data_IF_130015726948
#
_entry.id   IF_130015726948
#
_cell.length_a   1.000
_cell.length_b   1.000
_cell.length_c   1.000
_cell.angle_alpha   90.00
_cell.angle_beta   90.00
_cell.angle_gamma   90.00
#
_symmetry.space_group_name_H-M   'P 1'
#
loop_
_entity.id
_entity.type
_entity.pdbx_description
1 polymer ?
#
# COMPACT_ATOMS: atom_id res chain seq x y z
N UNK A 1 -11.63 -20.49 -38.64
CA UNK A 1 -12.18 -19.33 -39.03
C UNK A 1 -11.40 -17.69 -39.38
N UNK A 2 -11.27 -16.82 -40.63
CA UNK A 2 -10.81 -15.91 -40.27
C UNK A 2 -11.47 -14.60 -40.86
N UNK A 3 -11.83 -13.93 -39.84
CA UNK A 3 -12.61 -12.60 -40.24
C UNK A 3 -11.49 -11.80 -41.21
N UNK A 4 -11.90 -11.01 -41.88
CA UNK A 4 -11.67 -10.25 -42.87
C UNK A 4 -12.25 -8.98 -43.37
N UNK A 5 -12.17 -7.72 -43.29
CA UNK A 5 -12.36 -6.04 -43.37
C UNK A 5 -13.57 -6.47 -44.37
N UNK A 6 -14.54 -6.09 -44.35
CA UNK A 6 -15.44 -5.28 -45.54
C UNK A 6 -14.85 -4.29 -46.19
N UNK A 7 -14.90 -4.14 -46.91
CA UNK A 7 -14.62 -2.60 -47.56
C UNK A 7 -16.04 -1.82 -47.79
N UNK A 8 -15.62 -0.28 -47.42
CA UNK A 8 -16.44 0.73 -47.13
C UNK A 8 -17.91 0.56 -48.03
N UNK A 9 -17.02 -0.12 -49.50
CA UNK A 9 -17.92 0.31 -50.65
C UNK A 9 -19.06 -1.00 -50.46
N UNK A 10 -18.42 -2.21 -50.48
CA UNK A 10 -19.35 -3.29 -49.84
C UNK A 10 -20.34 -3.44 -48.85
N UNK A 11 -20.19 -2.49 -47.78
CA UNK A 11 -20.59 -2.36 -46.72
C UNK A 11 -22.36 -1.60 -46.73
N UNK A 12 -21.62 0.20 -47.68
CA UNK A 12 -22.36 0.69 -48.36
C UNK A 12 -23.59 0.24 -49.42
N UNK A 13 -23.12 -0.62 -50.04
CA UNK A 13 -24.07 -1.17 -51.30
C UNK A 13 -24.73 -2.27 -50.86
N UNK A 14 -24.55 -2.90 -49.28
CA UNK A 14 -25.51 -4.08 -49.27
C UNK A 14 -26.38 -3.26 -48.67
N UNK A 15 -27.79 -3.03 -49.03
CA UNK A 15 -29.03 -2.56 -48.11
C UNK A 15 -28.91 -3.39 -46.50
N UNK A 16 -30.16 -2.72 -46.03
CA UNK A 16 -30.23 -3.37 -45.05
C UNK A 16 -30.93 -4.96 -45.11
N UNK A 17 -30.08 -6.12 -45.26
CA UNK A 17 -30.35 -7.38 -45.28
C UNK A 17 -31.17 -7.92 -44.59
N UNK A 18 -31.21 -8.08 -42.76
CA UNK A 18 -31.95 -7.87 -41.74
C UNK A 18 -33.07 -6.89 -41.53
N UNK A 19 -34.19 -6.80 -41.75
CA UNK A 19 -35.03 -5.67 -41.42
C UNK A 19 -35.99 -6.32 -40.08
N UNK A 20 -35.83 -7.68 -39.54
CA UNK A 20 -36.14 -7.95 -38.39
C UNK A 20 -35.36 -7.75 -37.18
N UNK A 21 -35.98 -6.57 -36.08
CA UNK A 21 -35.39 -6.19 -34.92
C UNK A 21 -35.26 -7.00 -33.74
N UNK A 22 -35.99 -8.62 -34.16
CA UNK A 22 -36.23 -9.59 -33.70
C UNK A 22 -35.02 -10.77 -33.39
N UNK A 23 -33.85 -10.40 -34.48
CA UNK A 23 -33.23 -11.82 -34.62
C UNK A 23 -31.95 -11.46 -35.41
N UNK A 24 -31.77 -10.06 -35.39
CA UNK A 24 -30.52 -9.23 -35.90
C UNK A 24 -29.49 -9.60 -35.03
N UNK A 25 -29.54 -10.21 -34.26
CA UNK A 25 -28.47 -10.32 -33.29
C UNK A 25 -27.85 -12.05 -33.68
N UNK A 26 -26.55 -11.98 -33.16
CA UNK A 26 -25.42 -13.28 -33.45
C UNK A 26 -24.59 -12.75 -31.86
N UNK A 27 -25.16 -14.31 -31.17
CA UNK A 27 -24.47 -14.27 -29.80
C UNK A 27 -23.53 -15.43 -30.22
N UNK A 28 -22.26 -14.99 -29.61
CA UNK A 28 -20.74 -15.80 -29.49
C UNK A 28 -20.41 -15.82 -28.75
N UNK A 29 -20.57 -16.74 -27.72
CA UNK A 29 -19.90 -16.85 -26.53
C UNK A 29 -18.29 -17.82 -26.60
N UNK A 30 -17.47 -17.17 -26.12
CA UNK A 30 -16.34 -17.68 -25.50
C UNK A 30 -16.16 -17.97 -24.40
N UNK A 31 -15.66 -19.01 -24.19
CA UNK A 31 -15.03 -19.59 -22.65
C UNK A 31 -13.88 -19.49 -22.62
N UNK A 32 -13.04 -18.84 -21.90
CA UNK A 32 -11.70 -18.76 -21.93
C UNK A 32 -11.13 -19.96 -20.87
N UNK A 33 -10.53 -20.88 -21.51
CA UNK A 33 -10.28 -22.03 -20.82
C UNK A 33 -8.88 -21.31 -19.64
N UNK A 34 -8.89 -22.32 -18.58
CA UNK A 34 -7.83 -21.69 -17.04
C UNK A 34 -8.26 -21.14 -16.28
N UNK A 35 -7.59 -20.90 -14.96
CA UNK A 35 -7.61 -20.33 -13.86
C UNK A 35 -7.25 -18.25 -14.02
N UNK A 36 -8.06 -17.55 -14.90
CA UNK A 36 -7.81 -16.16 -14.91
C UNK A 36 -8.78 -15.57 -13.69
N UNK A 37 -8.65 -15.69 -12.90
CA UNK A 37 -9.15 -15.19 -11.35
C UNK A 37 -8.12 -14.24 -10.64
N UNK A 38 -8.75 -13.40 -9.88
CA UNK A 38 -7.93 -12.64 -8.67
C UNK A 38 -7.53 -13.31 -7.84
N UNK A 39 -6.23 -12.32 -7.37
CA UNK A 39 -5.45 -13.64 -6.19
C UNK A 39 -5.40 -12.17 -4.97
N UNK A 40 -5.72 -12.26 -4.12
CA UNK A 40 -5.79 -11.10 -3.24
C UNK A 40 -4.82 -11.40 -1.95
N UNK A 41 -4.03 -10.77 -1.47
CA UNK A 41 -2.80 -11.50 -0.27
C UNK A 41 -3.09 -9.99 0.67
N UNK A 42 -3.70 -9.99 1.45
CA UNK A 42 -3.63 -8.99 3.01
C UNK A 42 -1.68 -8.70 3.21
N UNK A 43 -1.81 -7.10 3.33
CA UNK A 43 -0.84 -6.95 3.78
C UNK A 43 -1.09 -6.23 5.35
N UNK A 44 -0.15 -6.59 5.64
CA UNK A 44 -0.06 -6.22 6.93
C UNK A 44 0.89 -4.82 7.37
N UNK A 45 1.14 -4.46 8.50
CA UNK A 45 2.35 -3.97 9.17
C UNK A 45 3.21 -3.97 10.31
N UNK A 46 4.63 -3.66 10.47
CA UNK A 46 5.31 -3.30 11.48
C UNK A 46 5.96 -1.90 11.92
N UNK A 47 5.50 -1.51 13.13
CA UNK A 47 6.10 -0.23 13.11
C UNK A 47 6.84 -0.47 14.47
N UNK A 48 7.55 0.94 14.95
CA UNK A 48 8.28 0.60 16.42
C UNK A 48 7.87 2.20 17.08
N UNK A 49 7.64 2.36 18.18
CA UNK A 49 7.17 3.93 18.83
C UNK A 49 7.18 3.55 20.56
N UNK A 50 7.48 4.44 20.65
CA UNK A 50 7.32 4.99 22.15
C UNK A 50 5.89 5.61 22.72
N UNK A 51 5.12 4.95 23.86
CA UNK A 51 3.61 6.05 23.98
C UNK A 51 3.50 7.33 23.92
N UNK A 52 2.60 7.69 23.69
CA UNK A 52 2.73 9.54 23.00
C UNK A 52 3.03 9.34 21.78
N UNK A 53 3.70 8.29 21.38
CA UNK A 53 4.20 8.64 19.67
C UNK A 53 3.02 8.06 18.44
N UNK A 54 2.56 9.68 17.56
CA UNK A 54 2.47 9.28 16.45
C UNK A 54 3.19 8.67 14.81
N UNK A 55 2.74 7.27 14.89
CA UNK A 55 3.27 6.58 14.24
C UNK A 55 2.50 6.31 12.14
N UNK A 56 3.14 6.50 11.24
CA UNK A 56 2.13 6.55 9.68
C UNK A 56 2.21 4.71 9.78
N UNK A 57 1.44 4.41 9.29
CA UNK A 57 1.55 3.12 8.82
C UNK A 57 0.62 2.43 7.04
N UNK A 58 1.07 1.92 6.61
CA UNK A 58 0.11 1.22 5.26
C UNK A 58 -0.21 -0.09 5.75
N UNK A 59 -1.63 -0.24 5.77
CA UNK A 59 -2.40 -1.49 5.68
C UNK A 59 -2.71 -1.78 4.16
N UNK A 60 -2.95 -3.15 3.66
CA UNK A 60 -3.90 -3.38 2.28
C UNK A 60 -3.64 -4.60 2.25
N UNK A 61 -3.78 -4.77 1.02
CA UNK A 61 -3.48 -6.03 0.25
C UNK A 61 -2.60 -5.64 -1.48
N UNK A 62 -1.96 -6.78 -1.91
CA UNK A 62 -1.62 -6.98 -3.64
C UNK A 62 -2.41 -7.79 -3.71
N UNK A 63 -2.54 -7.94 -5.10
CA UNK A 63 -3.29 -8.38 -6.26
C UNK A 63 -1.80 -9.28 -6.97
N UNK A 64 -1.79 -10.30 -6.38
CA UNK A 64 -0.85 -11.50 -7.23
C UNK A 64 -1.50 -12.21 -8.08
N UNK A 65 -3.11 -12.56 -8.58
CA UNK A 65 -3.20 -12.99 -9.69
C UNK A 65 -3.50 -12.61 -10.95
N UNK A 66 -3.87 -13.16 -12.02
CA UNK A 66 -3.84 -12.47 -13.50
C UNK A 66 -4.84 -11.90 -13.66
N UNK A 67 -6.04 -12.13 -13.00
CA UNK A 67 -7.24 -10.78 -13.46
C UNK A 67 -7.07 -9.70 -12.30
N UNK A 68 -7.66 -8.78 -12.84
CA UNK A 68 -7.85 -7.59 -11.65
C UNK A 68 -8.34 -7.59 -10.68
N UNK A 69 -8.65 -7.26 -9.28
CA UNK A 69 -9.37 -7.72 -8.12
C UNK A 69 -9.85 -5.87 -8.01
N UNK A 70 -11.21 -5.90 -7.38
CA UNK A 70 -12.23 -4.84 -7.51
C UNK A 70 -13.01 -4.70 -8.51
N UNK A 71 -14.00 -3.59 -8.24
CA UNK A 71 -14.61 -3.54 -9.55
C UNK A 71 -14.59 -2.29 -10.59
N UNK A 72 -14.61 -2.44 -11.89
CA UNK A 72 -15.47 -1.82 -12.76
C UNK A 72 -16.25 -2.65 -13.90
N UNK A 73 -16.82 -3.77 -13.03
CA UNK A 73 -17.81 -4.39 -13.89
C UNK A 73 -18.23 -5.69 -12.70
N UNK A 74 -19.56 -5.55 -13.60
CA UNK A 74 -20.75 -6.50 -12.30
C UNK A 74 -20.56 -7.68 -12.26
N UNK A 75 -19.18 -8.57 -12.72
CA UNK A 75 -18.89 -9.48 -12.31
C UNK A 75 -16.91 -9.76 -11.51
N UNK A 76 -16.82 -8.53 -10.75
CA UNK A 76 -15.17 -8.41 -10.08
C UNK A 76 -15.18 -9.18 -9.04
N UNK A 77 -14.11 -9.39 -8.63
CA UNK A 77 -13.61 -9.61 -7.35
C UNK A 77 -13.58 -8.28 -5.77
N UNK A 78 -14.83 -7.98 -5.46
CA UNK A 78 -14.86 -6.94 -4.68
C UNK A 78 -14.33 -7.46 -3.36
N UNK A 79 -13.55 -6.31 -3.19
CA UNK A 79 -12.59 -6.64 -1.59
C UNK A 79 -12.83 -5.53 -0.66
N UNK A 80 -13.43 -5.93 0.50
CA UNK A 80 -13.85 -5.31 1.66
C UNK A 80 -12.04 -5.48 2.89
N UNK A 81 -11.47 -4.76 3.08
CA UNK A 81 -10.07 -4.52 3.65
C UNK A 81 -11.01 -4.42 5.06
N UNK A 82 -10.82 -5.18 6.28
CA UNK A 82 -10.84 -5.47 7.65
C UNK A 82 -9.78 -5.11 8.29
N UNK A 83 -9.48 -3.72 8.93
CA UNK A 83 -8.45 -3.36 9.67
C UNK A 83 -8.91 -3.37 11.38
N UNK A 84 -8.65 -4.07 12.07
CA UNK A 84 -8.43 -4.35 13.10
C UNK A 84 -7.41 -3.78 14.00
N UNK A 85 -7.33 -2.67 14.30
CA UNK A 85 -6.00 -1.92 15.27
C UNK A 85 -6.06 -2.66 16.76
N UNK A 86 -4.41 -2.78 16.77
CA UNK A 86 -3.97 -3.18 18.12
C UNK A 86 -4.69 -2.43 19.91
N UNK A 87 -5.02 -3.14 20.78
CA UNK A 87 -5.85 -2.32 21.77
C UNK A 87 -5.02 -1.31 22.61
N UNK A 88 -3.96 -1.37 21.87
CA UNK A 88 -2.87 -0.52 22.73
C UNK A 88 -2.68 1.03 22.06
N UNK A 89 -3.72 0.87 20.59
CA UNK A 89 -3.34 2.23 19.64
C UNK A 89 -4.76 2.95 19.58
N UNK A 90 -4.60 3.93 19.55
CA UNK A 90 -5.90 4.93 19.08
C UNK A 90 -5.46 5.54 17.26
N UNK A 91 -6.31 5.27 16.28
CA UNK A 91 -5.85 6.01 14.87
C UNK A 91 -6.29 7.61 15.41
N UNK A 92 -5.48 8.37 15.03
CA UNK A 92 -6.09 9.36 15.28
C UNK A 92 -5.70 10.30 13.33
N UNK A 93 -5.69 9.57 12.65
CA UNK A 93 -5.49 9.80 11.14
C UNK A 93 -6.36 8.52 10.07
N UNK A 94 -7.13 8.62 9.62
CA UNK A 94 -7.65 7.39 8.73
C UNK A 94 -7.80 7.97 7.48
N UNK A 95 -8.20 6.91 6.52
CA UNK A 95 -7.96 7.62 5.43
C UNK A 95 -9.69 7.72 5.04
N UNK A 96 -10.60 8.71 4.26
CA UNK A 96 -11.60 8.63 3.96
C UNK A 96 -12.28 7.40 2.88
N UNK A 97 -11.32 6.59 2.72
CA UNK A 97 -11.62 4.98 2.20
C UNK A 97 -12.05 4.01 2.85
N UNK A 98 -12.32 4.56 4.40
CA UNK A 98 -12.31 3.72 5.43
C UNK A 98 -13.23 4.42 6.50
N UNK A 99 -14.15 3.19 7.05
CA UNK A 99 -15.34 3.79 7.83
C UNK A 99 -15.52 2.92 8.65
N UNK A 100 -15.75 3.10 10.21
CA UNK A 100 -15.63 1.99 11.48
C UNK A 100 -17.37 1.55 11.26
N UNK A 101 -17.47 0.45 11.31
CA UNK A 101 -18.89 -0.33 10.50
C UNK A 101 -19.94 -0.84 12.18
N UNK A 102 -19.02 0.16 12.87
CA UNK A 102 -20.16 0.52 14.30
C UNK A 102 -20.91 1.64 14.20
N UNK A 103 -20.59 2.54 13.12
CA UNK A 103 -21.22 3.65 13.22
C UNK A 103 -21.78 3.92 12.91
N UNK A 104 -23.86 4.07 13.52
CA UNK A 104 -24.42 4.51 12.68
C UNK A 104 -24.93 5.01 11.77
N UNK A 105 -23.94 6.21 11.95
CA UNK A 105 -23.85 7.08 10.73
C UNK A 105 -22.83 6.91 10.20
N UNK A 106 -22.80 7.11 8.64
CA UNK A 106 -21.93 7.21 7.47
C UNK A 106 -20.79 8.28 7.90
N UNK A 107 -19.45 8.13 8.60
CA UNK A 107 -18.57 9.22 8.87
C UNK A 107 -17.43 8.63 8.21
N UNK A 108 -16.90 8.73 6.78
CA UNK A 108 -15.92 8.23 6.47
C UNK A 108 -14.30 9.11 7.02
N UNK A 109 -13.65 8.07 6.95
CA UNK A 109 -12.14 8.44 7.85
C UNK A 109 -12.13 9.23 9.36
N UNK A 110 -13.50 8.84 10.25
CA UNK A 110 -13.41 9.16 11.47
C UNK A 110 -12.43 8.60 12.09
N UNK A 111 -11.69 9.18 12.88
CA UNK A 111 -10.81 8.40 13.85
C UNK A 111 -11.32 8.03 15.32
N UNK A 112 -10.08 7.64 15.69
CA UNK A 112 -11.07 6.44 17.30
C UNK A 112 -11.43 5.72 17.09
N UNK A 113 -11.54 4.75 16.14
CA UNK A 113 -12.64 3.40 16.26
C UNK A 113 -11.21 2.06 16.60
N UNK A 114 -11.95 1.20 16.91
CA UNK A 114 -11.00 -0.16 16.27
C UNK A 114 -10.53 -0.78 15.65
N UNK A 115 -11.37 -1.23 14.89
CA UNK A 115 -12.24 -2.00 13.53
C UNK A 115 -12.68 -0.63 12.50
N UNK A 116 -12.11 -0.84 11.42
CA UNK A 116 -12.14 -0.11 10.37
C UNK A 116 -12.34 -0.99 9.40
N UNK A 117 -13.66 -0.42 8.48
CA UNK A 117 -14.00 -1.48 6.92
C UNK A 117 -13.19 -0.53 5.96
N UNK A 118 -12.61 -0.68 5.34
CA UNK A 118 -11.63 -0.18 4.58
C UNK A 118 -11.81 -0.23 2.65
N UNK A 119 -12.30 -0.10 1.97
CA UNK A 119 -12.39 -0.43 -0.07
C UNK A 119 -11.80 0.87 -0.78
N UNK A 120 -10.58 0.30 -1.79
CA UNK A 120 -10.73 0.69 -2.80
C UNK A 120 -11.66 1.20 -3.71
N UNK A 121 -11.21 2.57 -4.16
CA UNK A 121 -11.75 2.95 -5.44
C UNK A 121 -10.98 2.30 -6.38
N UNK A 122 -11.67 1.92 -7.69
CA UNK A 122 -11.64 1.39 -8.75
C UNK A 122 -11.09 -0.21 -9.00
N UNK A 123 -9.89 -0.71 -9.31
CA UNK A 123 -9.49 -2.25 -9.37
C UNK A 123 -7.78 -1.99 -9.70
N UNK A 124 -7.23 -3.09 -8.91
CA UNK A 124 -6.01 -3.64 -8.82
C UNK A 124 -5.36 -4.48 -9.57
N UNK A 125 -4.44 -3.88 -10.46
CA UNK A 125 -3.53 -5.07 -11.53
C UNK A 125 -3.03 -5.50 -10.59
N UNK A 126 -2.30 -6.76 -11.61
CA UNK A 126 -1.24 -8.01 -11.65
C UNK A 126 -0.27 -7.03 -10.95
N UNK A 127 0.40 -7.28 -9.35
CA UNK A 127 1.56 -6.74 -8.83
C UNK A 127 1.19 -5.80 -8.43
N UNK A 128 -0.19 -4.99 -8.45
CA UNK A 128 -0.25 -3.42 -7.71
C UNK A 128 -0.94 -3.61 -6.36
N UNK A 129 -0.33 -2.79 -5.28
CA UNK A 129 -1.00 -3.17 -4.54
C UNK A 129 -1.71 -1.82 -3.76
N UNK A 130 -2.89 -2.06 -3.38
CA UNK A 130 -3.57 -1.08 -2.96
C UNK A 130 -3.19 -0.59 -0.72
N UNK A 131 -3.22 0.74 -0.63
CA UNK A 131 -2.97 0.96 0.55
C UNK A 131 -3.61 1.47 1.05
N UNK A 132 -4.06 1.57 2.25
CA UNK A 132 -4.86 2.81 3.34
C UNK A 132 -3.84 3.34 4.70
N UNK A 133 -3.52 4.65 4.64
CA UNK A 133 -2.61 5.12 5.46
C UNK A 133 -3.74 5.66 7.04
N UNK A 134 -2.72 4.61 7.82
CA UNK A 134 -3.10 5.26 9.35
C UNK A 134 -2.30 6.43 9.94
N UNK A 135 -2.57 7.01 10.78
CA UNK A 135 -1.80 7.63 11.68
C UNK A 135 -2.59 7.08 13.19
N UNK A 136 -1.09 6.18 13.84
CA UNK A 136 -1.68 5.65 15.27
C UNK A 136 -1.03 6.42 15.98
N UNK A 137 -1.76 6.94 17.31
CA UNK A 137 -1.31 7.40 18.49
C UNK A 137 -0.77 5.91 19.38
N UNK A 138 0.51 5.77 19.93
CA UNK A 138 0.38 4.39 20.42
C UNK A 138 0.08 4.99 22.14
N UNK A 139 -0.65 3.94 22.50
CA UNK A 139 -1.22 4.56 24.07
C UNK A 139 -0.85 3.28 25.14
N UNK A 140 -0.32 2.64 24.77
CA UNK A 140 0.18 1.62 25.66
C UNK A 140 1.60 1.19 25.60
N UNK A 141 2.78 0.64 26.40
CA UNK A 141 4.11 0.24 26.00
C UNK A 141 3.52 -1.28 25.68
N UNK A 142 5.00 -1.66 25.18
CA UNK A 142 5.06 -3.06 24.88
C UNK A 142 4.69 -3.78 23.70
N UNK A 143 4.95 -4.84 23.08
CA UNK A 143 4.49 -5.40 21.71
C UNK A 143 2.73 -5.61 21.74
N UNK A 144 2.24 -4.86 20.48
CA UNK A 144 1.06 -4.71 20.56
C UNK A 144 0.61 -5.73 19.53
N UNK A 145 -0.66 -6.45 19.02
CA UNK A 145 -0.72 -7.00 18.27
C UNK A 145 -2.53 -6.64 17.27
N UNK A 146 -2.72 -6.41 15.87
CA UNK A 146 -3.58 -6.27 15.15
C UNK A 146 -3.53 -7.12 14.01
N UNK A 147 -4.39 -6.85 12.96
CA UNK A 147 -4.76 -7.41 12.03
C UNK A 147 -5.29 -6.98 10.67
N UNK A 148 -5.21 -7.46 9.77
CA UNK A 148 -5.83 -7.17 8.53
C UNK A 148 -6.47 -8.55 7.90
N UNK A 149 -7.77 -8.20 7.41
CA UNK A 149 -8.48 -9.23 6.92
C UNK A 149 -9.40 -9.26 5.74
N UNK A 150 -9.29 -9.93 4.91
CA UNK A 150 -9.65 -9.68 3.54
C UNK A 150 -11.12 -10.39 3.39
N UNK A 151 -11.77 -9.32 3.38
CA UNK A 151 -13.42 -9.75 2.57
C UNK A 151 -14.24 -10.37 1.83
N UNK A 152 -13.58 -11.18 0.87
CA UNK A 152 -13.63 -11.06 -0.79
C UNK A 152 -15.51 -11.01 -0.84
N UNK A 153 -16.32 -10.49 -1.27
CA UNK A 153 -17.99 -10.87 -1.70
C UNK A 153 -18.33 -11.83 -2.59
N UNK A 154 -16.96 -12.48 -3.09
CA UNK A 154 -17.62 -12.94 -4.74
C UNK A 154 -17.80 -14.52 -4.28
N UNK A 155 -17.72 -14.98 -2.73
CA UNK A 155 -18.03 -16.65 -2.09
C UNK A 155 -17.55 -17.22 -3.21
N UNK A 156 -17.71 -18.82 -3.29
CA UNK A 156 -16.96 -19.52 -3.74
C UNK A 156 -17.61 -19.33 -5.43
N UNK A 157 -16.92 -20.08 -6.40
CA UNK A 157 -17.52 -19.64 -7.87
C UNK A 157 -16.58 -19.19 -8.86
N UNK A 158 -16.80 -18.61 -9.95
CA UNK A 158 -15.90 -17.91 -10.87
C UNK A 158 -15.25 -17.24 -10.51
N UNK A 159 -15.50 -16.10 -9.64
CA UNK A 159 -15.00 -14.48 -9.33
C UNK A 159 -14.37 -15.14 -7.65
N UNK A 160 -14.50 -16.33 -6.92
CA UNK A 160 -13.71 -16.41 -5.79
C UNK A 160 -12.31 -15.64 -6.05
N UNK A 161 -11.53 -15.49 -4.62
CA UNK A 161 -10.41 -15.60 -4.47
C UNK A 161 -9.49 -16.65 -5.02
N UNK A 162 -8.36 -16.78 -5.37
CA UNK A 162 -7.74 -17.85 -5.77
C UNK A 162 -6.51 -18.54 -4.89
N UNK A 163 -6.77 -17.78 -3.65
CA UNK A 163 -5.77 -18.34 -2.34
C UNK A 163 -6.35 -17.50 -1.16
N UNK A 164 -7.89 -18.12 -0.63
CA UNK A 164 -8.23 -17.70 0.43
C UNK A 164 -7.08 -17.75 1.62
N UNK A 165 -5.92 -18.41 1.95
CA UNK A 165 -5.10 -18.54 2.78
C UNK A 165 -4.13 -17.31 3.23
N UNK A 166 -4.15 -16.34 2.34
CA UNK A 166 -3.20 -15.46 2.24
C UNK A 166 -4.37 -13.75 2.64
N UNK A 167 -5.23 -13.88 3.08
CA UNK A 167 -6.32 -12.96 3.10
C UNK A 167 -6.09 -12.60 4.57
N UNK A 168 -5.09 -12.77 5.04
CA UNK A 168 -4.62 -12.34 6.68
C UNK A 168 -3.67 -12.04 6.83
N UNK A 169 -3.27 -10.78 7.64
CA UNK A 169 -1.80 -10.39 7.75
C UNK A 169 -2.01 -9.62 8.82
N UNK A 170 -0.76 -9.35 9.94
CA UNK A 170 -0.90 -8.84 11.06
C UNK A 170 -0.31 -7.61 11.04
N UNK A 171 -1.00 -6.55 11.92
CA UNK A 171 -0.10 -4.91 12.14
C UNK A 171 0.48 -5.26 13.78
N UNK A 172 1.87 -5.50 13.64
CA UNK A 172 2.73 -5.54 14.82
C UNK A 172 3.29 -4.02 15.28
N UNK A 173 2.84 -3.52 16.33
CA UNK A 173 3.69 -2.25 17.16
C UNK A 173 4.33 -3.10 18.05
N UNK A 174 5.82 -2.63 17.83
CA UNK A 174 6.89 -2.99 18.75
C UNK A 174 7.08 -1.41 19.63
N UNK A 175 7.88 -1.74 21.28
CA UNK A 175 8.15 -0.75 22.25
C UNK A 175 9.27 0.05 21.17
N UNK A 176 9.22 1.64 21.19
CA UNK A 176 9.98 2.33 21.52
C UNK A 176 11.09 2.88 22.51
N UNK A 177 12.17 3.10 22.33
CA UNK A 177 12.66 3.05 23.28
C UNK A 177 13.01 4.79 23.72
N UNK A 178 11.76 5.29 24.84
CA UNK A 178 11.47 6.45 24.98
C UNK A 178 12.76 7.54 25.24
N UNK A 179 12.77 8.08 24.06
CA UNK A 179 13.26 9.31 24.48
C UNK A 179 12.57 10.48 24.42
N UNK A 180 12.55 10.92 25.38
CA UNK A 180 11.16 12.65 25.45
C UNK A 180 12.01 13.35 25.15
N UNK A 181 10.74 14.16 24.13
CA UNK A 181 11.03 15.41 23.78
C UNK A 181 10.76 16.20 24.83
N UNK A 182 11.52 16.59 26.03
CA UNK A 182 11.47 17.63 26.76
C UNK A 182 11.79 19.37 26.81
N UNK A 183 10.96 19.67 26.10
CA UNK A 183 11.35 21.35 25.91
C UNK A 183 11.48 21.87 27.30
N UNK A 184 12.51 21.81 27.74
CA UNK A 184 12.97 22.49 29.35
C UNK A 184 13.47 23.85 29.24
N UNK A 185 13.14 25.38 28.61
CA UNK A 185 13.68 26.15 29.05
C UNK A 185 13.96 26.63 30.42
N UNK A 186 15.28 27.22 30.82
CA UNK A 186 15.27 27.09 31.82
C UNK A 186 16.71 26.84 33.11
N UNK A 187 17.54 27.69 32.60
CA UNK A 187 18.37 28.41 33.59
C UNK A 187 19.55 27.47 34.15
N UNK A 188 20.78 27.56 33.58
CA UNK A 188 22.21 28.27 34.85
C UNK A 188 22.12 27.30 36.16
N UNK A 189 23.14 26.69 36.41
CA UNK A 189 23.98 26.14 37.73
C UNK A 189 24.76 25.06 37.37
N UNK A 190 26.23 25.20 37.31
CA UNK A 190 27.64 24.83 36.84
C UNK A 190 27.71 24.18 38.20
N UNK A 191 28.43 22.56 37.89
CA UNK A 191 28.89 21.93 38.83
C UNK A 191 29.11 20.48 38.13
N UNK A 192 30.52 20.07 37.51
CA UNK A 192 30.92 18.64 36.99
C UNK A 192 30.38 17.26 37.20
N UNK A 193 30.72 16.89 36.55
CA UNK A 193 30.29 14.99 36.20
C UNK A 193 30.01 14.26 36.25
N UNK A 194 28.60 14.66 35.40
CA UNK A 194 27.73 13.69 34.83
C UNK A 194 27.86 12.89 34.02
N UNK A 195 28.08 11.21 34.28
CA UNK A 195 28.40 10.16 32.84
C UNK A 195 26.94 9.94 32.68
N UNK A 196 26.60 10.30 32.17
CA UNK A 196 25.18 9.73 31.26
C UNK A 196 25.64 8.92 30.02
N UNK A 197 24.56 7.89 29.92
CA UNK A 197 24.90 6.94 28.62
C UNK A 197 24.80 7.56 27.52
N UNK A 198 25.76 8.08 26.33
CA UNK A 198 26.05 9.02 25.51
C UNK A 198 24.78 7.24 24.54
N UNK A 199 23.64 7.92 24.27
CA UNK A 199 22.96 7.00 22.89
C UNK A 199 23.36 7.25 21.13
N UNK A 200 23.71 6.22 21.00
CA UNK A 200 23.71 6.51 19.06
C UNK A 200 24.98 7.01 17.75
N UNK A 201 24.81 6.12 17.12
CA UNK A 201 26.15 6.05 16.32
C UNK A 201 27.41 6.36 16.37
N UNK A 202 28.10 5.79 15.98
CA UNK A 202 29.59 5.44 15.82
C UNK A 202 29.60 6.71 15.19
N UNK A 203 30.06 7.79 15.40
CA UNK A 203 30.92 9.14 15.04
C UNK A 203 32.25 8.44 14.13
N UNK A 204 32.61 7.70 14.23
CA UNK A 204 33.57 6.92 13.55
C UNK A 204 33.15 6.55 11.59
N UNK A 205 32.20 6.28 11.78
CA UNK A 205 31.33 5.38 10.37
C UNK A 205 31.12 6.86 9.53
N UNK A 206 30.62 7.87 10.07
CA UNK A 206 30.31 8.74 9.54
C UNK A 206 31.82 10.07 8.97
N UNK A 207 32.63 9.97 10.30
CA UNK A 207 33.67 10.62 9.45
C UNK A 207 34.26 10.12 8.68
N UNK A 208 34.29 8.64 8.43
CA UNK A 208 35.01 7.49 7.51
C UNK A 208 34.56 7.47 6.24
N UNK A 209 32.93 7.44 5.86
CA UNK A 209 32.05 8.02 4.19
C UNK A 209 32.69 9.49 3.72
N UNK A 210 32.63 10.33 4.49
CA UNK A 210 32.91 11.55 4.76
C UNK A 210 34.32 12.07 4.11
N UNK A 211 35.08 11.30 4.52
CA UNK A 211 36.44 11.47 3.92
C UNK A 211 36.93 10.72 2.53
N UNK A 212 36.13 9.34 3.07
CA UNK A 212 36.29 8.68 1.56
C UNK A 212 35.70 9.67 0.25
N UNK A 213 34.42 10.05 0.51
CA UNK A 213 33.85 10.95 -0.89
C UNK A 213 35.02 11.99 -1.36
N UNK A 214 35.38 12.81 -0.13
CA UNK A 214 36.36 13.79 -0.68
C UNK A 214 38.02 13.44 -1.36
N UNK A 215 38.16 12.20 -1.12
CA UNK A 215 39.02 11.37 -1.90
C UNK A 215 38.83 11.08 -3.11
N UNK A 216 38.00 10.73 -3.35
CA UNK A 216 36.92 10.00 -4.62
C UNK A 216 37.07 11.63 -5.29
N UNK A 217 36.41 12.44 -5.32
CA UNK A 217 36.02 14.00 -5.60
C UNK A 217 37.66 14.45 -5.87
N UNK A 218 38.48 14.25 -5.13
CA UNK A 218 39.87 14.69 -5.31
C UNK A 218 40.64 13.99 -6.62
N UNK A 219 40.31 12.55 -6.62
CA UNK A 219 40.71 12.06 -7.44
C UNK A 219 40.20 11.96 -8.84
N UNK A 220 38.94 11.97 -9.10
CA UNK A 220 38.10 12.33 -10.38
C UNK A 220 38.81 13.89 -10.87
N UNK A 221 38.75 14.97 -10.21
CA UNK A 221 39.06 15.98 -10.59
C UNK A 221 40.79 16.36 -10.86
N UNK A 222 41.57 15.20 -10.23
CA UNK A 222 43.00 15.53 -11.02
C UNK A 222 42.65 14.78 -11.88
N UNK A 223 42.03 13.33 -12.44
CA UNK A 223 42.35 12.86 -13.57
C UNK A 223 41.55 13.50 -14.65
N UNK A 224 40.32 14.44 -14.65
CA UNK A 224 39.61 15.29 -15.08
C UNK A 224 40.60 16.24 -15.81
N UNK A 225 41.40 16.86 -15.17
CA UNK A 225 42.73 18.15 -15.10
C UNK A 225 43.71 17.59 -16.17
N UNK A 226 43.61 16.14 -16.06
CA UNK A 226 45.02 15.68 -17.02
C UNK A 226 44.55 15.58 -18.02
N UNK A 227 43.52 15.02 -18.77
CA UNK A 227 42.62 14.85 -20.13
C UNK A 227 42.54 16.16 -20.74
N UNK A 228 42.92 17.29 -20.30
CA UNK A 228 42.68 18.36 -21.24
C UNK A 228 43.67 18.98 -21.76
N UNK A 229 45.11 18.24 -22.33
CA UNK A 229 46.29 18.69 -23.45
C UNK A 229 45.56 18.03 -24.13
N UNK A 230 45.01 18.58 -25.65
CA UNK A 230 44.95 18.76 -26.72
C UNK A 230 46.05 18.07 -27.36
N UNK A 231 46.62 16.91 -27.81
CA UNK A 231 47.47 17.49 -29.07
C UNK A 231 46.85 18.02 -30.41
N UNK A 232 47.61 18.65 -31.08
CA UNK A 232 47.02 19.55 -32.21
C UNK A 232 47.78 18.44 -33.32
#
# INVERSE_FOLDING_TARGET
MTLVPATDRQARALGQTDTRFVNNDTTITLTVAGDQRADVAAVGATVTGAVGAIVNTTVGYTNNGPARAGDPGQQGLVVVTRVTLPAGVTAVSVPKSCVDPTDEQWHPGKPGARLYECSALGGVARGERMGFEFGLRIDRAGSQTGGVALQTRSGSGPIADLNPANDTAKIVINPGNGGGNGNGNGGNGGGDGGSLPITGASTGLIAGLGALLVVIGMGGYLLARRRTRFDA
#
